data_IF_927217395046
#
_entry.id   IF_927217395046
#
_cell.length_a   1.000
_cell.length_b   1.000
_cell.length_c   1.000
_cell.angle_alpha   90.00
_cell.angle_beta   90.00
_cell.angle_gamma   90.00
#
_symmetry.space_group_name_H-M   'P 1'
#
loop_
_entity.id
_entity.type
_entity.pdbx_description
1 polymer ?
#
# COMPACT_ATOMS: atom_id res chain seq x y z
N UNK A 1 -16.19 -12.87 -10.40
CA UNK A 1 -16.54 -13.47 -8.55
C UNK A 1 -15.51 -14.36 -8.42
N UNK A 2 -14.76 -14.22 -7.65
CA UNK A 2 -13.70 -15.31 -7.65
C UNK A 2 -14.43 -16.18 -5.90
N UNK A 3 -13.75 -17.47 -5.73
CA UNK A 3 -14.52 -18.26 -4.87
C UNK A 3 -14.55 -18.08 -3.50
N UNK A 4 -13.34 -16.96 -3.12
CA UNK A 4 -13.07 -16.57 -2.21
C UNK A 4 -14.02 -15.44 -1.64
N UNK A 5 -15.29 -15.05 -2.12
CA UNK A 5 -16.08 -13.93 -2.00
C UNK A 5 -17.00 -14.58 -1.04
N UNK A 6 -17.21 -16.02 -1.27
CA UNK A 6 -18.42 -16.91 -0.57
C UNK A 6 -18.03 -17.41 0.82
N UNK A 7 -16.30 -17.48 1.44
CA UNK A 7 -16.27 -18.43 2.30
C UNK A 7 -15.48 -17.86 3.78
N UNK A 8 -16.23 -17.20 4.12
CA UNK A 8 -16.39 -16.90 5.51
C UNK A 8 -15.43 -15.95 5.82
N UNK A 9 -15.45 -15.04 6.05
CA UNK A 9 -14.92 -13.47 6.56
C UNK A 9 -15.91 -12.71 7.05
N UNK A 10 -16.46 -12.36 8.56
CA UNK A 10 -17.25 -11.90 8.47
C UNK A 10 -16.34 -10.15 8.25
N UNK A 11 -17.48 -9.49 8.04
CA UNK A 11 -17.61 -7.83 7.40
C UNK A 11 -16.56 -7.33 8.43
N UNK A 12 -15.53 -7.16 8.61
CA UNK A 12 -14.03 -6.85 9.34
C UNK A 12 -13.73 -5.53 8.26
N UNK A 13 -14.64 -4.37 8.46
CA UNK A 13 -14.20 -3.03 8.00
C UNK A 13 -12.94 -2.71 8.77
N UNK A 14 -12.14 -1.88 7.84
CA UNK A 14 -10.69 -1.17 8.52
C UNK A 14 -11.26 0.00 9.00
N UNK A 15 -10.49 -0.24 10.93
CA UNK A 15 -10.75 0.71 11.56
C UNK A 15 -9.07 0.74 12.42
N UNK A 16 -8.94 2.04 11.86
CA UNK A 16 -7.34 2.55 11.78
C UNK A 16 -6.64 2.60 13.71
N UNK A 17 -7.95 3.56 13.52
CA UNK A 17 -7.50 3.99 15.22
C UNK A 17 -8.07 2.68 16.33
N UNK A 18 -8.87 1.51 15.62
CA UNK A 18 -8.95 0.39 16.94
C UNK A 18 -7.84 -0.32 16.44
N UNK A 19 -7.19 -0.68 15.60
CA UNK A 19 -5.78 -1.26 15.41
C UNK A 19 -4.68 -0.42 16.31
N UNK A 20 -4.08 1.09 15.80
CA UNK A 20 -3.49 1.60 16.83
C UNK A 20 -3.89 0.94 18.10
N UNK A 21 -5.08 1.55 18.71
CA UNK A 21 -5.10 1.19 20.53
C UNK A 21 -5.10 -0.22 20.54
N UNK A 22 -5.06 -1.24 19.88
CA UNK A 22 -4.85 -2.59 20.13
C UNK A 22 -3.53 -2.94 20.25
N UNK A 23 -2.86 -2.18 19.21
CA UNK A 23 -1.29 -2.74 19.36
C UNK A 23 -0.66 -1.80 20.50
N UNK A 24 -1.03 -0.63 21.01
CA UNK A 24 -0.95 -0.15 22.23
C UNK A 24 -1.32 -1.20 23.69
N UNK A 25 -2.52 -1.91 23.44
CA UNK A 25 -3.00 -2.86 24.21
C UNK A 25 -1.69 -3.98 24.41
N UNK A 26 -1.53 -4.54 23.27
CA UNK A 26 -1.09 -5.82 22.91
C UNK A 26 0.83 -5.11 23.50
N UNK A 27 1.42 -3.81 23.41
CA UNK A 27 2.41 -3.22 24.06
C UNK A 27 2.27 -3.05 25.59
N UNK A 28 1.43 -2.86 26.02
CA UNK A 28 1.09 -2.76 27.68
C UNK A 28 1.46 -3.80 28.35
N UNK A 29 0.90 -5.21 27.41
CA UNK A 29 0.38 -6.53 28.10
C UNK A 29 1.92 -6.77 28.22
N UNK A 30 2.86 -6.65 27.18
CA UNK A 30 4.34 -7.43 27.22
C UNK A 30 4.99 -6.73 28.05
N UNK A 31 4.61 -5.39 28.17
CA UNK A 31 5.96 -4.55 29.41
C UNK A 31 5.39 -4.77 30.97
N UNK A 32 4.04 -4.99 31.07
CA UNK A 32 3.60 -5.05 32.34
C UNK A 32 3.36 -6.65 32.58
N UNK A 33 3.18 -7.16 32.27
CA UNK A 33 2.58 -8.77 32.78
C UNK A 33 3.65 -10.10 31.96
N UNK A 34 4.02 -10.57 32.54
CA UNK A 34 5.19 -11.72 32.19
C UNK A 34 4.36 -12.55 31.19
N UNK A 35 5.73 -12.78 30.17
CA UNK A 35 4.71 -13.64 28.71
C UNK A 35 4.42 -14.89 29.22
N UNK A 36 4.70 -15.67 30.23
CA UNK A 36 4.17 -16.93 30.95
C UNK A 36 2.67 -16.69 30.90
N UNK A 37 2.82 -15.87 31.99
CA UNK A 37 1.26 -15.15 32.41
C UNK A 37 0.18 -15.00 31.66
N UNK A 38 0.51 -14.27 30.37
CA UNK A 38 -0.19 -14.43 29.17
C UNK A 38 -0.43 -15.08 28.48
N UNK A 39 0.34 -16.12 28.26
CA UNK A 39 0.63 -17.60 27.58
C UNK A 39 -0.35 -18.42 28.35
N UNK A 40 -0.66 -18.35 29.52
CA UNK A 40 -1.03 -19.32 30.19
C UNK A 40 -2.53 -18.92 31.26
N UNK A 41 -2.55 -17.61 32.04
CA UNK A 41 -3.80 -17.43 32.94
C UNK A 41 -4.39 -16.44 32.05
N UNK A 42 -3.58 -15.32 31.02
CA UNK A 42 -4.56 -14.74 30.26
C UNK A 42 -4.41 -15.08 28.63
N UNK A 43 -4.59 -16.40 28.28
CA UNK A 43 -4.17 -17.13 27.32
C UNK A 43 -5.26 -16.29 26.39
N UNK A 44 -6.46 -16.55 26.73
CA UNK A 44 -7.65 -16.16 25.88
C UNK A 44 -7.84 -14.56 25.43
N UNK A 45 -7.98 -14.00 26.35
CA UNK A 45 -8.04 -12.02 25.87
C UNK A 45 -6.75 -12.14 25.13
N UNK A 46 -5.48 -12.55 25.46
CA UNK A 46 -4.11 -12.13 25.03
C UNK A 46 -4.06 -12.94 23.47
N UNK A 47 -4.64 -14.37 23.03
CA UNK A 47 -4.85 -14.84 22.06
C UNK A 47 -5.55 -13.78 20.98
N UNK A 48 -6.75 -13.81 21.58
CA UNK A 48 -7.90 -12.32 20.66
C UNK A 48 -7.12 -11.86 20.52
N UNK A 49 -6.72 -10.45 21.57
CA UNK A 49 -6.34 -9.23 20.77
C UNK A 49 -5.11 -9.33 19.57
N UNK A 50 -4.79 -10.42 19.51
CA UNK A 50 -3.29 -10.75 17.95
C UNK A 50 -4.17 -11.54 17.07
N UNK A 51 -5.11 -12.18 17.23
CA UNK A 51 -6.11 -12.34 15.91
C UNK A 51 -6.78 -10.89 15.60
N UNK A 52 -7.29 -9.97 16.41
CA UNK A 52 -8.15 -8.79 15.95
C UNK A 52 -6.45 -7.39 15.24
N UNK A 53 -5.59 -7.39 15.45
CA UNK A 53 -4.87 -7.31 15.49
C UNK A 53 -4.67 -7.11 13.87
N UNK A 54 -4.18 -8.65 13.84
CA UNK A 54 -3.79 -9.29 12.82
C UNK A 54 -4.73 -9.47 11.66
N UNK A 55 -6.24 -9.37 11.66
CA UNK A 55 -7.09 -9.13 10.81
C UNK A 55 -7.25 -7.61 10.16
N UNK A 56 -6.49 -7.11 11.21
CA UNK A 56 -7.20 -5.59 10.65
C UNK A 56 -6.04 -5.25 10.19
N UNK A 57 -4.70 -5.68 10.62
CA UNK A 57 -3.15 -5.59 9.84
C UNK A 57 -3.53 -6.08 8.52
N UNK A 58 -4.21 -7.04 8.15
CA UNK A 58 -3.91 -7.68 6.98
C UNK A 58 -4.85 -6.61 6.11
N UNK A 59 -6.22 -6.28 6.71
CA UNK A 59 -6.75 -5.46 5.64
C UNK A 59 -6.35 -4.18 5.45
N UNK A 60 -5.55 -3.56 6.15
CA UNK A 60 -4.72 -2.90 6.00
C UNK A 60 -3.55 -2.44 5.25
N UNK A 61 -2.72 -3.82 5.17
CA UNK A 61 -1.79 -3.75 4.36
C UNK A 61 -2.72 -4.06 2.87
N UNK A 62 -3.59 -4.68 2.74
CA UNK A 62 -4.10 -4.73 1.32
C UNK A 62 -4.30 -3.05 0.74
N UNK A 63 -5.10 -2.80 1.66
CA UNK A 63 -5.30 -0.75 1.40
C UNK A 63 -4.18 -0.50 0.63
N UNK A 64 -2.91 -0.54 1.59
CA UNK A 64 -1.40 -0.01 1.65
C UNK A 64 -1.06 0.00 0.38
N UNK A 65 -0.84 -1.24 0.13
CA UNK A 65 -0.43 -2.10 -1.11
C UNK A 65 -1.13 -1.24 -2.42
N UNK A 66 -2.30 -1.64 -2.72
CA UNK A 66 -2.79 -0.50 -3.41
C UNK A 66 -2.81 1.44 -3.75
N UNK A 67 -2.51 1.42 -2.43
CA UNK A 67 -1.88 3.20 -2.56
C UNK A 67 -1.31 3.86 -3.98
N UNK A 68 -2.36 4.74 -4.65
CA UNK A 68 -1.43 5.22 -5.92
C UNK A 68 -2.31 4.50 -6.76
N UNK A 69 -2.87 3.48 -7.32
CA UNK A 69 -3.84 3.16 -8.07
C UNK A 69 -4.76 3.52 -8.12
N UNK A 70 -5.45 4.16 -9.25
CA UNK A 70 -6.51 4.57 -9.32
C UNK A 70 -7.59 3.35 -9.55
N UNK A 71 -8.76 3.48 -9.50
CA UNK A 71 -9.77 2.03 -9.40
C UNK A 71 -9.51 2.04 -11.67
N UNK A 72 -9.27 0.99 -11.98
CA UNK A 72 -9.44 1.12 -13.28
C UNK A 72 -10.48 1.49 -14.11
N UNK A 73 -10.02 2.63 -14.99
CA UNK A 73 -10.25 2.99 -15.90
C UNK A 73 -12.10 2.56 -16.60
N UNK A 74 -13.10 3.32 -16.85
CA UNK A 74 -14.52 2.80 -17.50
C UNK A 74 -14.25 1.43 -18.22
N UNK A 75 -13.25 1.87 -19.19
CA UNK A 75 -12.99 0.83 -20.51
C UNK A 75 -11.97 -0.65 -20.09
N UNK A 76 -11.47 -0.78 -19.33
CA UNK A 76 -10.75 -1.74 -18.74
C UNK A 76 -11.33 -2.81 -18.60
N UNK A 77 -10.65 -4.03 -20.04
CA UNK A 77 -11.18 -4.92 -20.59
C UNK A 77 -10.45 -5.91 -19.14
N UNK A 78 -11.54 -7.21 -19.31
CA UNK A 78 -11.21 -8.25 -18.45
C UNK A 78 -9.97 -8.80 -18.35
N UNK A 79 -9.04 -9.18 -19.84
CA UNK A 79 -7.70 -8.81 -20.07
C UNK A 79 -6.67 -8.46 -19.37
N UNK A 80 -6.66 -6.96 -19.25
CA UNK A 80 -6.00 -6.01 -18.27
C UNK A 80 -6.25 -6.22 -16.94
N UNK A 81 -7.78 -6.13 -16.59
CA UNK A 81 -7.68 -6.74 -15.24
C UNK A 81 -6.78 -7.87 -14.90
N UNK A 82 -7.23 -9.00 -15.40
CA UNK A 82 -6.30 -10.56 -14.94
C UNK A 82 -4.63 -9.85 -15.03
N UNK A 83 -4.13 -9.07 -16.26
CA UNK A 83 -2.66 -9.05 -16.64
C UNK A 83 -2.38 -7.79 -14.64
N UNK A 84 -3.39 -6.88 -14.52
CA UNK A 84 -2.75 -6.44 -13.23
C UNK A 84 -2.98 -7.19 -12.02
N UNK A 85 -3.87 -8.01 -12.11
CA UNK A 85 -4.17 -8.75 -10.73
C UNK A 85 -2.69 -9.80 -10.82
N UNK A 86 -2.73 -10.93 -11.84
CA UNK A 86 -1.87 -11.02 -11.94
C UNK A 86 0.08 -10.74 -11.58
N UNK A 87 0.43 -9.47 -12.42
CA UNK A 87 1.34 -8.60 -11.39
C UNK A 87 1.28 -8.34 -10.18
N UNK A 88 0.47 -7.87 -9.38
CA UNK A 88 0.29 -7.63 -8.29
C UNK A 88 0.57 -8.97 -7.41
N UNK A 89 -0.11 -10.19 -7.75
CA UNK A 89 -0.12 -11.16 -7.23
C UNK A 89 1.54 -11.36 -6.72
N UNK A 90 2.17 -11.60 -8.19
CA UNK A 90 3.50 -11.98 -8.25
C UNK A 90 4.10 -10.82 -7.04
N UNK A 91 3.93 -9.69 -7.08
CA UNK A 91 5.03 -9.05 -5.97
C UNK A 91 4.84 -9.62 -5.07
N UNK A 92 3.35 -9.66 -4.53
CA UNK A 92 2.96 -10.53 -2.99
C UNK A 92 4.08 -11.38 -3.18
N UNK A 93 3.82 -12.61 -3.60
CA UNK A 93 4.48 -13.50 -3.46
C UNK A 93 6.25 -13.93 -3.50
N UNK A 94 6.88 -12.57 -4.33
CA UNK A 94 8.44 -12.62 -4.75
C UNK A 94 8.04 -11.72 -2.59
N UNK A 95 8.09 -10.82 -2.47
CA UNK A 95 8.60 -10.00 -0.87
C UNK A 95 8.17 -10.99 0.16
N UNK A 96 6.93 -11.03 0.08
CA UNK A 96 6.71 -12.39 0.68
C UNK A 96 7.91 -13.88 1.17
N UNK A 97 8.37 -14.32 -0.34
CA UNK A 97 9.56 -14.92 -0.21
C UNK A 97 10.58 -14.26 0.24
N UNK A 98 11.15 -13.09 0.28
CA UNK A 98 12.08 -12.43 0.69
C UNK A 98 12.19 -11.79 1.68
N UNK A 99 10.84 -12.21 2.39
CA UNK A 99 10.66 -12.10 4.26
C UNK A 99 10.02 -10.81 4.58
N UNK A 100 10.00 -10.07 3.69
CA UNK A 100 9.38 -8.77 3.63
C UNK A 100 7.92 -8.46 4.60
N UNK A 101 7.09 -9.23 4.02
CA UNK A 101 5.69 -9.24 4.87
C UNK A 101 5.75 -10.03 6.13
N UNK A 102 6.78 -10.91 6.89
CA UNK A 102 7.31 -11.29 8.09
C UNK A 102 8.12 -9.97 8.46
N UNK A 103 8.85 -9.14 8.24
CA UNK A 103 9.60 -7.71 8.88
C UNK A 103 8.01 -6.71 9.31
N UNK A 104 7.45 -6.07 8.54
CA UNK A 104 6.45 -5.81 8.44
C UNK A 104 5.46 -6.06 9.54
N UNK A 105 5.07 -7.68 9.38
CA UNK A 105 4.28 -8.34 11.09
C UNK A 105 5.38 -7.86 12.09
N UNK A 106 6.76 -8.48 11.90
CA UNK A 106 7.16 -7.72 13.18
C UNK A 106 7.32 -6.53 13.67
N UNK A 107 7.73 -5.55 12.93
CA UNK A 107 7.28 -4.36 13.27
C UNK A 107 5.93 -4.17 14.27
N UNK A 108 4.71 -4.71 13.72
CA UNK A 108 3.86 -4.30 14.72
C UNK A 108 3.33 -5.46 15.63
N UNK A 109 3.63 -6.88 16.19
CA UNK A 109 3.77 -7.78 16.97
C UNK A 109 5.03 -7.81 17.95
N UNK A 110 5.65 -7.18 17.42
CA UNK A 110 7.49 -7.30 18.23
C UNK A 110 7.48 -5.82 18.51
N UNK A 111 7.60 -4.88 17.60
CA UNK A 111 7.67 -3.28 17.95
C UNK A 111 6.93 -2.39 18.15
N UNK A 112 5.99 -2.99 18.00
CA UNK A 112 4.38 -1.97 18.44
C UNK A 112 4.13 -1.01 17.47
N UNK A 113 5.27 -0.65 16.26
CA UNK A 113 5.78 0.29 15.73
C UNK A 113 4.70 0.25 14.22
N UNK A 114 3.11 0.40 14.03
CA UNK A 114 2.16 0.72 13.04
C UNK A 114 3.29 1.18 11.70
N UNK A 115 3.61 2.66 12.26
CA UNK A 115 4.26 3.43 11.30
C UNK A 115 5.46 2.80 10.44
N UNK A 116 6.39 1.97 11.03
CA UNK A 116 7.32 1.27 10.81
C UNK A 116 7.00 0.35 9.94
N UNK A 117 5.82 -0.58 10.31
CA UNK A 117 5.21 -1.48 9.40
C UNK A 117 4.68 -0.89 7.74
N UNK A 118 4.22 0.72 8.05
CA UNK A 118 3.48 1.20 7.10
C UNK A 118 4.18 1.18 5.80
N UNK A 119 5.78 2.26 6.44
CA UNK A 119 6.92 2.51 5.60
C UNK A 119 7.88 1.50 5.01
N UNK A 120 7.48 0.21 5.81
CA UNK A 120 8.43 -0.86 4.95
C UNK A 120 7.34 -1.62 3.85
N UNK A 121 5.96 -1.44 3.96
CA UNK A 121 5.22 -1.89 3.08
C UNK A 121 4.90 -1.28 1.90
N UNK A 122 5.08 0.25 2.05
CA UNK A 122 5.40 0.93 1.11
C UNK A 122 6.49 0.83 0.00
N UNK A 123 7.44 0.78 0.65
CA UNK A 123 8.38 0.32 -0.27
C UNK A 123 8.81 -0.90 -0.85
N UNK A 124 8.44 -2.02 -0.25
CA UNK A 124 8.40 -2.88 -0.32
C UNK A 124 7.51 -3.86 -1.71
N UNK A 125 6.06 -3.48 -0.92
CA UNK A 125 4.85 -3.44 -2.16
C UNK A 125 4.14 -2.43 -2.89
N UNK A 126 4.02 -1.26 -2.11
CA UNK A 126 3.35 -0.34 -2.59
C UNK A 126 3.90 0.04 -3.91
N UNK A 127 4.97 0.72 -3.79
CA UNK A 127 5.85 1.00 -4.88
C UNK A 127 6.21 0.26 -6.04
N UNK A 128 6.46 -1.06 -5.77
CA UNK A 128 6.92 -2.45 -6.92
C UNK A 128 5.64 -2.18 -7.82
N UNK A 129 4.39 -1.93 -7.15
CA UNK A 129 2.98 -2.57 -7.11
C UNK A 129 2.61 -0.94 -8.39
N UNK A 130 3.20 0.06 -8.12
CA UNK A 130 2.32 1.13 -8.79
C UNK A 130 3.62 1.04 -10.05
N UNK A 131 4.41 1.06 -10.09
CA UNK A 131 5.96 1.03 -10.73
C UNK A 131 5.73 -0.20 -12.25
N UNK A 132 6.06 -0.86 -11.61
CA UNK A 132 5.93 -2.03 -11.90
C UNK A 132 4.83 -2.60 -12.63
N UNK A 133 3.87 -2.58 -12.42
CA UNK A 133 2.13 -2.55 -12.32
C UNK A 133 1.67 -2.00 -13.06
N UNK A 134 1.46 -0.81 -12.46
CA UNK A 134 0.56 -0.23 -12.73
C UNK A 134 0.41 1.24 -13.68
N UNK A 135 2.16 1.60 -13.91
CA UNK A 135 2.36 2.53 -14.77
C UNK A 135 2.65 1.78 -16.16
N UNK A 136 2.67 0.74 -16.37
CA UNK A 136 2.48 0.41 -17.97
C UNK A 136 1.37 0.68 -18.35
N UNK A 137 0.08 0.44 -17.69
CA UNK A 137 -1.26 0.72 -17.79
C UNK A 137 -1.78 2.22 -18.06
N UNK A 138 -0.62 3.12 -16.74
CA UNK A 138 -1.27 4.20 -16.74
C UNK A 138 -0.59 5.40 -18.24
N UNK A 139 0.08 4.40 -18.86
CA UNK A 139 0.71 5.51 -19.52
C UNK A 139 0.10 4.83 -20.66
N UNK A 140 -0.64 4.17 -21.29
CA UNK A 140 -1.09 3.63 -22.42
C UNK A 140 -2.20 4.79 -22.17
N UNK A 141 -3.22 5.02 -21.23
CA UNK A 141 -4.18 6.11 -20.65
C UNK A 141 -3.57 7.39 -21.22
N UNK A 142 -2.13 7.92 -21.19
CA UNK A 142 -2.06 9.06 -21.40
C UNK A 142 -1.87 9.47 -23.01
N UNK A 143 -2.38 10.67 -23.23
CA UNK A 143 -2.45 11.09 -24.46
C UNK A 143 -2.40 12.85 -24.49
N UNK A 144 -2.14 13.77 -25.39
CA UNK A 144 -2.14 14.78 -25.22
C UNK A 144 -3.20 15.35 -26.08
N UNK A 145 -3.41 16.55 -25.68
CA UNK A 145 -4.39 17.81 -25.90
C UNK A 145 -3.75 18.54 -27.17
N UNK A 146 -4.77 18.82 -27.97
CA UNK A 146 -4.86 19.78 -29.41
C UNK A 146 -3.54 20.65 -28.60
N UNK A 147 -3.26 21.51 -27.13
CA UNK A 147 -2.19 22.38 -27.37
C UNK A 147 -1.22 21.70 -27.15
N UNK A 148 -0.88 20.68 -26.96
CA UNK A 148 -0.04 19.66 -26.32
C UNK A 148 0.12 19.10 -25.22
N UNK A 149 -0.75 19.91 -24.47
CA UNK A 149 -0.62 18.99 -22.91
C UNK A 149 -1.15 18.36 -22.68
N UNK A 150 -0.56 17.06 -21.52
CA UNK A 150 -0.87 15.47 -20.82
C UNK A 150 -2.39 15.71 -20.49
N UNK A 151 -2.81 14.92 -21.18
CA UNK A 151 -4.26 14.44 -20.38
C UNK A 151 -4.40 12.77 -20.25
N UNK A 152 -5.43 12.22 -19.54
CA UNK A 152 -5.60 10.84 -19.51
C UNK A 152 -7.14 10.88 -18.98
N UNK A 153 -7.59 9.48 -19.78
CA UNK A 153 -9.14 9.18 -19.97
C UNK A 153 -9.02 8.91 -18.36
N UNK A 154 -8.02 8.80 -17.49
CA UNK A 154 -8.58 7.95 -15.68
C UNK A 154 -8.44 9.35 -14.94
N UNK A 155 -8.58 10.59 -15.87
CA UNK A 155 -8.52 11.56 -14.53
C UNK A 155 -9.62 12.75 -15.73
N UNK A 156 -10.62 12.44 -16.04
CA UNK A 156 -11.22 13.86 -16.77
C UNK A 156 -11.19 14.64 -16.74
N UNK A 157 -10.83 15.33 -17.05
CA UNK A 157 -10.81 17.45 -16.70
C UNK A 157 -9.58 17.84 -16.35
N UNK A 158 -8.44 16.44 -16.21
CA UNK A 158 -7.46 16.96 -15.18
C UNK A 158 -5.90 17.07 -16.50
N UNK A 159 -5.03 18.13 -16.09
CA UNK A 159 -3.98 18.26 -17.02
C UNK A 159 -2.62 18.25 -16.38
N UNK A 160 -1.40 17.53 -17.07
CA UNK A 160 -0.40 17.16 -16.52
C UNK A 160 0.43 18.89 -16.44
N UNK A 161 0.79 19.23 -15.15
CA UNK A 161 1.62 20.50 -15.21
C UNK A 161 2.87 20.58 -14.37
N UNK A 162 3.95 20.09 -15.10
CA UNK A 162 5.46 19.70 -14.52
C UNK A 162 5.91 20.85 -13.48
N UNK A 163 5.49 21.79 -13.37
CA UNK A 163 6.08 22.65 -11.98
C UNK A 163 5.99 22.10 -10.74
N UNK A 164 6.66 22.56 -9.94
CA UNK A 164 6.61 22.48 -8.70
C UNK A 164 6.86 20.89 -8.27
N UNK A 165 7.37 19.81 -9.15
CA UNK A 165 7.67 18.38 -9.28
C UNK A 165 6.46 17.71 -9.53
N UNK A 166 5.49 18.17 -10.66
CA UNK A 166 4.49 17.85 -11.37
C UNK A 166 3.10 17.07 -10.61
N UNK A 167 2.13 17.56 -11.30
CA UNK A 167 0.51 17.36 -10.48
C UNK A 167 -0.01 17.26 -11.76
N UNK A 168 -1.27 16.60 -11.97
CA UNK A 168 -2.36 16.81 -12.27
C UNK A 168 -3.12 17.72 -11.66
N UNK A 169 -3.75 18.70 -12.86
CA UNK A 169 -4.37 19.67 -12.13
C UNK A 169 -5.73 19.74 -12.83
N UNK A 170 -7.21 19.98 -12.36
CA UNK A 170 -8.48 20.75 -13.03
C UNK A 170 -8.73 21.99 -12.23
N UNK A 171 -8.09 22.85 -12.77
CA UNK A 171 -8.51 24.52 -12.86
C UNK A 171 -9.27 25.01 -12.69
N UNK A 172 -10.69 24.22 -13.64
CA UNK A 172 -12.07 24.70 -13.38
C UNK A 172 -12.52 24.54 -11.78
N UNK A 173 -12.00 23.26 -10.91
CA UNK A 173 -12.62 22.35 -10.04
C UNK A 173 -11.18 22.69 -8.67
N UNK A 174 -10.51 23.67 -8.89
CA UNK A 174 -9.24 23.32 -7.97
C UNK A 174 -9.00 22.76 -7.40
N UNK A 175 -8.72 21.15 -8.07
CA UNK A 175 -8.05 20.31 -7.54
C UNK A 175 -7.10 20.06 -8.26
N UNK A 176 -6.29 19.24 -7.47
CA UNK A 176 -5.21 18.22 -8.13
C UNK A 176 -5.02 17.08 -6.98
N UNK A 177 -3.88 16.01 -8.00
CA UNK A 177 -3.60 15.01 -7.88
C UNK A 177 -2.13 14.43 -8.33
N UNK A 178 -1.45 13.85 -7.38
CA UNK A 178 -0.10 13.76 -7.06
C UNK A 178 0.08 12.17 -7.82
N UNK A 179 -0.90 11.47 -8.70
CA UNK A 179 -0.61 10.40 -10.06
C UNK A 179 0.45 10.14 -10.69
N UNK A 180 0.81 9.17 -10.85
CA UNK A 180 2.21 8.99 -11.61
C UNK A 180 2.02 10.04 -13.10
N UNK A 181 3.39 10.38 -13.38
CA UNK A 181 3.71 11.45 -14.28
C UNK A 181 3.31 10.85 -15.98
N UNK A 182 3.34 11.37 -16.90
CA UNK A 182 2.50 11.57 -18.36
C UNK A 182 3.64 10.62 -19.01
N UNK A 183 4.91 10.64 -18.26
CA UNK A 183 5.82 9.97 -19.84
C UNK A 183 6.97 8.78 -18.82
N UNK A 184 7.34 7.90 -19.50
CA UNK A 184 8.06 6.71 -18.66
C UNK A 184 9.41 7.27 -18.26
N UNK A 185 10.10 8.29 -18.85
CA UNK A 185 11.51 9.21 -18.37
C UNK A 185 10.56 9.57 -16.83
N UNK A 186 9.80 10.65 -17.05
CA UNK A 186 9.69 10.93 -15.21
C UNK A 186 9.40 9.82 -14.23
N UNK A 187 8.61 8.52 -15.01
CA UNK A 187 7.92 7.77 -13.88
C UNK A 187 9.34 6.44 -13.58
N UNK A 188 10.20 6.23 -14.50
CA UNK A 188 11.76 6.00 -14.06
C UNK A 188 12.61 6.80 -13.29
N UNK A 189 12.68 8.26 -13.39
CA UNK A 189 13.13 9.29 -12.46
C UNK A 189 12.41 9.33 -10.82
N UNK A 190 10.89 9.52 -10.93
CA UNK A 190 10.34 9.24 -9.49
C UNK A 190 10.57 7.99 -9.30
N UNK A 191 10.56 6.43 -9.44
CA UNK A 191 10.79 5.39 -9.03
C UNK A 191 11.93 5.75 -8.52
N UNK A 192 13.17 5.33 -9.23
CA UNK A 192 14.48 5.78 -8.86
C UNK A 192 14.51 6.67 -7.58
N UNK A 193 13.99 7.52 -7.14
CA UNK A 193 14.37 8.86 -6.50
C UNK A 193 13.62 7.72 -5.31
N UNK A 194 12.41 7.48 -5.29
CA UNK A 194 11.41 6.96 -4.05
C UNK A 194 12.30 5.66 -3.51
N UNK A 195 13.00 4.51 -4.93
CA UNK A 195 13.86 3.94 -3.93
C UNK A 195 14.98 4.24 -3.06
N UNK A 196 15.81 5.25 -3.96
CA UNK A 196 16.54 6.12 -3.19
C UNK A 196 16.26 6.36 -1.88
N UNK A 197 14.84 6.99 -1.34
CA UNK A 197 14.72 7.54 -0.23
C UNK A 197 14.40 5.85 0.90
N UNK A 198 13.94 5.10 0.25
CA UNK A 198 13.54 3.70 0.90
C UNK A 198 14.97 3.12 1.21
N UNK A 199 15.87 2.97 0.74
CA UNK A 199 16.92 2.31 0.48
C UNK A 199 17.59 2.65 2.28
N UNK A 200 17.93 4.55 2.33
CA UNK A 200 18.06 5.27 3.32
C UNK A 200 17.18 4.91 3.97
N UNK A 201 15.94 4.45 4.24
CA UNK A 201 14.75 4.73 5.62
C UNK A 201 15.17 3.25 5.89
N UNK A 202 15.74 1.68 5.13
CA UNK A 202 16.10 0.50 5.52
C UNK A 202 17.55 0.46 6.31
N UNK A 203 18.43 1.34 5.99
CA UNK A 203 19.15 1.42 6.53
C UNK A 203 19.32 2.00 7.66
N UNK A 204 18.51 2.95 8.00
CA UNK A 204 18.29 3.58 9.41
C UNK A 204 17.09 2.76 10.39
N UNK A 205 16.79 2.15 10.22
CA UNK A 205 15.62 0.88 10.99
C UNK A 205 16.26 -0.01 11.08
N UNK A 206 17.11 -0.39 10.09
CA UNK A 206 17.51 -1.92 10.34
C UNK A 206 19.27 -1.70 11.63
N UNK A 207 19.30 -0.44 11.65
CA UNK A 207 20.78 -0.29 12.48
C UNK A 207 20.39 0.26 13.90
N UNK A 208 19.23 0.28 14.17
CA UNK A 208 18.43 0.57 15.22
C UNK A 208 17.77 -0.94 15.86
#
# INVERSE_FOLDING_TARGET
MQKWEQEGVGTVELDLKKLEQDIATLRKNRENVPLELLKTKYKKPYAKLKEEIRAQFEIYMKELSLLGILKIGPDMTPEEQKEMEAGIQKIIDEETAAGHLRECTKAVFYEFNLRKAENLACGYFTERIKYEVYAPYWLKHVSKDPEGRYITDLLPGMKWHPEGGGAWVDLSKQSLTLMLPPTQAEVDAQHEAEQEIFKKYLKEVRQT
#
